data_IF_850268898499
#
_entry.id   IF_850268898499
#
_cell.length_a   1.000
_cell.length_b   1.000
_cell.length_c   1.000
_cell.angle_alpha   90.00
_cell.angle_beta   90.00
_cell.angle_gamma   90.00
#
_symmetry.space_group_name_H-M   'P 1'
#
loop_
_entity.id
_entity.type
_entity.pdbx_description
1 polymer ?
#
# COMPACT_ATOMS: atom_id res chain seq x y z
N UNK A 1 10.42 14.39 1.03
CA UNK A 1 9.27 14.53 2.14
C UNK A 1 9.78 15.33 3.12
N UNK A 2 9.50 15.92 4.43
CA UNK A 2 9.94 16.64 5.48
C UNK A 2 9.06 15.28 6.33
N UNK A 3 10.14 15.10 7.18
CA UNK A 3 9.74 13.27 8.17
C UNK A 3 9.09 13.65 9.10
N UNK A 4 9.05 15.18 9.63
CA UNK A 4 9.02 15.59 10.52
C UNK A 4 7.49 15.86 10.75
N UNK A 5 6.73 15.68 9.93
CA UNK A 5 5.26 15.30 9.84
C UNK A 5 4.74 14.80 10.25
N UNK A 6 5.14 13.04 10.02
CA UNK A 6 4.55 12.04 10.86
C UNK A 6 5.13 11.64 12.23
N UNK A 7 5.21 12.56 13.29
CA UNK A 7 5.58 12.51 14.39
C UNK A 7 4.48 11.70 15.32
N UNK A 8 5.03 11.65 16.54
CA UNK A 8 4.14 11.29 17.44
C UNK A 8 2.44 11.89 17.57
N UNK A 9 2.62 12.93 17.55
CA UNK A 9 1.00 13.57 17.35
C UNK A 9 0.12 13.12 15.87
N UNK A 10 0.67 13.14 15.09
CA UNK A 10 -0.07 12.46 13.96
C UNK A 10 -0.49 11.41 14.37
N UNK A 11 0.42 10.02 14.71
CA UNK A 11 0.02 8.61 14.88
C UNK A 11 -1.11 8.46 15.99
N UNK A 12 -0.87 9.94 16.97
CA UNK A 12 -2.04 9.84 18.13
C UNK A 12 -3.29 10.63 17.27
N UNK A 13 -3.11 11.33 16.55
CA UNK A 13 -4.39 11.52 16.16
C UNK A 13 -5.02 10.15 14.97
N UNK A 14 -4.32 9.99 13.83
CA UNK A 14 -4.86 8.73 13.38
C UNK A 14 -5.12 7.51 13.37
N UNK A 15 -4.17 7.44 14.35
CA UNK A 15 -4.22 5.87 14.85
C UNK A 15 -4.11 5.50 16.30
N UNK A 16 -4.73 6.79 16.81
CA UNK A 16 -5.44 6.74 18.50
C UNK A 16 -6.79 5.62 18.82
N UNK A 17 -7.05 5.86 19.28
CA UNK A 17 -8.69 6.05 20.16
C UNK A 17 -9.49 5.15 18.78
N UNK A 18 -9.48 6.09 17.96
CA UNK A 18 -10.50 6.10 16.59
C UNK A 18 -9.79 6.44 15.67
N UNK A 19 -9.25 4.88 15.25
CA UNK A 19 -8.88 4.91 13.92
C UNK A 19 -9.80 5.12 12.54
N UNK A 20 -9.09 5.30 11.90
CA UNK A 20 -9.93 5.63 10.03
C UNK A 20 -10.39 4.08 9.68
N UNK A 21 -9.41 3.25 9.86
CA UNK A 21 -9.64 1.40 9.94
C UNK A 21 -8.75 0.99 10.78
N UNK A 22 -10.14 0.22 11.52
CA UNK A 22 -9.37 -0.85 12.65
C UNK A 22 -8.67 -1.97 12.35
N UNK A 23 -7.66 -2.53 13.24
CA UNK A 23 -6.93 -3.28 12.71
C UNK A 23 -7.42 -4.32 12.43
N UNK A 24 -8.87 -5.00 12.57
CA UNK A 24 -9.61 -6.05 12.23
C UNK A 24 -10.09 -5.78 10.88
N UNK A 25 -10.40 -5.02 10.34
CA UNK A 25 -10.86 -4.73 9.03
C UNK A 25 -9.04 -4.86 7.91
N UNK A 26 -8.23 -3.88 8.39
CA UNK A 26 -7.23 -4.66 7.87
C UNK A 26 -6.88 -5.94 7.48
N UNK A 27 -6.77 -6.83 8.85
CA UNK A 27 -6.48 -8.40 9.13
C UNK A 27 -7.54 -9.02 7.86
N UNK A 28 -8.87 -8.71 7.90
CA UNK A 28 -9.53 -9.17 6.92
C UNK A 28 -9.33 -8.51 4.97
N UNK A 29 -9.11 -7.84 5.46
CA UNK A 29 -8.10 -7.09 3.96
C UNK A 29 -7.24 -7.85 3.41
N UNK A 30 -6.47 -8.08 4.43
CA UNK A 30 -5.00 -8.74 4.21
C UNK A 30 -5.17 -10.03 3.58
N UNK A 31 -6.45 -10.83 4.61
CA UNK A 31 -6.66 -12.54 4.45
C UNK A 31 -7.10 -12.39 2.93
N UNK A 32 -8.33 -11.27 2.49
CA UNK A 32 -8.88 -11.49 1.45
C UNK A 32 -7.97 -11.58 0.07
N UNK A 33 -6.70 -10.59 0.43
CA UNK A 33 -5.80 -10.58 -0.76
C UNK A 33 -4.81 -11.67 -0.50
N UNK A 34 -4.64 -11.94 0.55
CA UNK A 34 -3.67 -13.05 0.40
C UNK A 34 -4.61 -14.60 -0.23
N UNK A 35 -5.77 -14.61 0.15
CA UNK A 35 -6.48 -15.86 -0.86
C UNK A 35 -7.02 -15.50 -2.03
N UNK A 36 -6.75 -14.26 -2.55
CA UNK A 36 -7.15 -14.02 -4.19
C UNK A 36 -5.87 -14.22 -4.76
N UNK A 37 -5.06 -14.42 -4.30
CA UNK A 37 -3.52 -14.38 -4.60
C UNK A 37 -3.31 -15.98 -5.38
N UNK A 38 -3.22 -16.68 -3.56
CA UNK A 38 -3.83 -17.92 -4.03
C UNK A 38 -4.83 -18.64 -5.21
N UNK A 39 -6.10 -18.02 -5.15
CA UNK A 39 -7.50 -18.30 -5.76
C UNK A 39 -6.61 -18.84 -7.65
N UNK A 40 -5.63 -17.34 -7.81
CA UNK A 40 -5.54 -17.07 -9.14
C UNK A 40 -4.31 -18.41 -9.25
N UNK A 41 -3.80 -19.11 -8.75
CA UNK A 41 -2.78 -19.75 -8.34
C UNK A 41 -1.25 -19.25 -7.93
N UNK A 42 -1.14 -18.40 -7.42
CA UNK A 42 0.26 -17.60 -6.98
C UNK A 42 0.55 -17.98 -5.40
N UNK A 43 1.42 -17.36 -5.14
CA UNK A 43 2.25 -17.83 -3.62
C UNK A 43 2.72 -16.77 -3.14
N UNK A 44 2.65 -16.21 -2.03
CA UNK A 44 3.27 -14.88 -1.65
C UNK A 44 4.38 -16.08 -0.47
N UNK A 45 5.13 -15.68 -0.90
CA UNK A 45 6.80 -16.45 -0.02
C UNK A 45 6.97 -14.85 0.65
N UNK A 46 7.25 -13.73 0.10
CA UNK A 46 7.93 -12.45 0.50
C UNK A 46 6.65 -11.16 0.29
N UNK A 47 6.43 -10.36 1.31
CA UNK A 47 5.92 -9.43 0.98
C UNK A 47 6.81 -8.12 1.93
N UNK A 48 6.54 -6.68 0.76
CA UNK A 48 7.00 -5.47 1.48
C UNK A 48 5.59 -4.61 2.02
N UNK A 49 6.18 -4.15 2.72
CA UNK A 49 4.68 -3.12 3.13
C UNK A 49 5.66 -1.39 3.09
N UNK A 50 4.52 -0.71 2.37
CA UNK A 50 5.27 0.76 2.50
C UNK A 50 4.98 1.68 2.66
N UNK A 51 4.99 2.59 3.71
CA UNK A 51 4.26 3.47 4.44
C UNK A 51 3.60 2.51 5.22
N UNK A 52 3.96 1.34 6.33
CA UNK A 52 3.58 0.83 6.82
C UNK A 52 2.77 1.33 8.56
N UNK A 53 3.26 2.57 8.64
CA UNK A 53 2.75 3.31 9.93
C UNK A 53 2.17 2.45 11.16
N UNK A 54 1.26 2.10 11.85
CA UNK A 54 1.12 1.06 12.47
C UNK A 54 1.73 -0.50 11.94
N UNK A 55 2.24 -0.69 11.57
CA UNK A 55 2.29 -1.91 10.92
C UNK A 55 1.42 -3.05 10.45
N UNK A 56 0.07 -2.64 10.42
CA UNK A 56 -0.73 -3.69 10.45
C UNK A 56 -1.00 -4.99 9.77
N UNK A 57 -0.56 -4.76 7.69
CA UNK A 57 -0.31 -5.83 7.43
C UNK A 57 0.90 -6.43 7.33
N UNK A 58 1.94 -6.01 7.72
CA UNK A 58 3.43 -6.85 8.35
C UNK A 58 3.16 -7.11 9.30
N UNK A 59 2.62 -7.13 10.50
CA UNK A 59 2.00 -7.85 12.14
C UNK A 59 0.83 -8.94 11.34
N UNK A 60 -0.15 -8.68 10.63
CA UNK A 60 -0.87 -9.61 9.78
C UNK A 60 -0.01 -11.20 9.51
N UNK A 61 0.61 -10.87 8.56
CA UNK A 61 1.38 -12.11 7.92
C UNK A 61 2.20 -12.44 8.54
N UNK A 62 3.24 -11.62 9.58
CA UNK A 62 4.42 -12.24 11.07
C UNK A 62 3.33 -13.82 12.03
N UNK A 63 2.10 -13.45 11.85
CA UNK A 63 1.40 -14.15 12.22
C UNK A 63 0.52 -15.05 11.78
N UNK A 64 0.05 -14.98 10.80
CA UNK A 64 -0.99 -15.91 10.13
C UNK A 64 0.46 -16.36 8.88
N UNK A 65 1.42 -16.13 8.61
CA UNK A 65 2.20 -16.52 7.66
C UNK A 65 3.86 -16.51 7.86
N UNK A 66 4.07 -17.09 9.03
CA UNK A 66 5.65 -16.87 9.62
C UNK A 66 6.78 -17.44 8.45
N UNK A 67 6.48 -18.50 7.66
CA UNK A 67 7.54 -18.53 6.60
C UNK A 67 7.70 -17.21 5.65
N UNK A 68 6.36 -16.59 5.37
CA UNK A 68 6.83 -14.80 4.61
C UNK A 68 7.89 -14.50 4.85
N UNK A 69 8.73 -14.20 3.99
CA UNK A 69 9.77 -13.10 4.13
C UNK A 69 8.59 -11.57 4.68
N UNK A 70 9.14 -10.84 5.61
CA UNK A 70 8.33 -9.82 5.82
C UNK A 70 9.39 -8.64 5.56
N UNK A 71 9.23 -7.29 5.26
CA UNK A 71 9.63 -6.22 5.24
C UNK A 71 8.89 -5.08 5.56
N UNK A 72 8.84 -4.06 6.35
CA UNK A 72 8.47 -2.83 6.51
C UNK A 72 8.98 -1.64 6.71
N UNK A 73 8.54 -1.15 5.97
CA UNK A 73 9.45 0.20 5.79
C UNK A 73 8.27 1.87 5.90
N UNK A 74 8.94 2.98 6.48
CA UNK A 74 8.16 3.80 6.71
C UNK A 74 9.40 5.29 6.46
N UNK A 75 8.48 6.28 6.01
CA UNK A 75 9.34 7.60 6.25
C UNK A 75 9.47 8.27 7.76
N UNK A 76 8.28 7.91 8.34
CA UNK A 76 8.40 8.13 9.66
C UNK A 76 9.83 7.49 10.90
N UNK A 77 10.59 8.63 10.88
CA UNK A 77 11.34 7.88 11.82
C UNK A 77 10.55 7.40 13.34
N UNK A 78 8.99 8.17 14.09
CA UNK A 78 8.91 7.48 14.89
C UNK A 78 7.78 6.39 14.32
N UNK A 79 7.21 6.20 13.01
CA UNK A 79 6.80 4.74 12.90
C UNK A 79 8.23 3.74 12.98
N UNK A 80 8.97 4.41 12.84
CA UNK A 80 10.35 2.57 12.51
C UNK A 80 10.53 2.58 13.95
N UNK A 81 11.06 3.79 14.74
CA UNK A 81 11.36 3.69 16.30
C UNK A 81 10.16 2.94 17.04
N UNK A 82 9.08 3.48 16.91
CA UNK A 82 7.91 2.69 17.51
C UNK A 82 7.67 0.83 17.09
N UNK A 83 8.05 0.89 15.45
CA UNK A 83 6.97 -0.42 15.00
C UNK A 83 8.13 -1.22 14.42
N UNK A 84 9.26 -0.74 14.38
CA UNK A 84 10.48 -1.62 14.20
C UNK A 84 10.30 -2.00 12.09
N UNK A 85 10.34 -0.55 11.74
CA UNK A 85 9.86 -0.32 9.87
C UNK A 85 11.16 -0.56 9.99
N UNK A 86 11.94 -0.44 8.55
CA UNK A 86 12.94 0.21 7.72
C UNK A 86 12.94 2.04 7.39
N UNK A 87 13.42 2.69 7.62
CA UNK A 87 13.38 4.27 7.19
C UNK A 87 13.83 4.10 5.78
N UNK A 88 12.52 4.35 5.31
CA UNK A 88 12.85 4.77 3.63
C UNK A 88 12.04 5.28 3.17
N UNK A 89 11.97 5.96 2.15
CA UNK A 89 11.27 6.51 1.25
C UNK A 89 11.23 6.09 -0.15
N UNK A 90 9.66 5.34 -0.67
CA UNK A 90 9.73 4.93 -1.79
C UNK A 90 9.96 5.94 -3.03
N UNK A 91 9.76 6.88 -2.91
CA UNK A 91 10.00 7.79 -3.91
C UNK A 91 11.61 8.04 -4.73
N UNK A 92 12.63 7.75 -3.38
CA UNK A 92 13.60 7.67 -3.73
C UNK A 92 14.69 6.02 -3.36
N UNK A 93 13.83 5.28 -2.99
CA UNK A 93 14.08 4.10 -2.57
C UNK A 93 13.45 3.31 -3.49
N UNK A 94 14.05 2.03 -3.90
CA UNK A 94 13.37 0.74 -4.48
C UNK A 94 14.29 -0.98 -3.59
N UNK A 95 13.97 -1.77 -3.67
CA UNK A 95 14.46 -3.30 -2.94
C UNK A 95 15.59 -3.67 -4.17
N UNK A 96 16.38 -4.08 -3.83
CA UNK A 96 17.44 -5.04 -4.49
C UNK A 96 16.72 -6.10 -5.31
N UNK A 97 15.50 -6.42 -4.33
CA UNK A 97 15.06 -8.02 -5.53
C UNK A 97 13.52 -7.45 -5.04
N UNK A 98 12.62 -8.21 -6.23
CA UNK A 98 11.05 -7.90 -6.27
C UNK A 98 10.29 -8.93 -5.02
N UNK A 99 9.30 -8.59 -4.55
CA UNK A 99 8.44 -9.42 -3.44
C UNK A 99 7.39 -9.75 -4.32
N UNK A 100 6.45 -10.93 -3.95
CA UNK A 100 5.69 -11.21 -4.34
C UNK A 100 4.27 -10.41 -4.13
N UNK A 101 4.28 -10.16 -2.75
CA UNK A 101 3.16 -8.66 -2.48
C UNK A 101 3.82 -7.73 -2.18
N UNK A 102 3.52 -6.32 -2.66
CA UNK A 102 3.83 -5.18 -2.00
C UNK A 102 2.82 -4.46 -2.40
N UNK A 103 2.65 -3.85 -0.83
CA UNK A 103 1.00 -3.17 -0.42
C UNK A 103 1.86 -1.67 0.16
N UNK A 104 0.93 -0.65 -0.75
CA UNK A 104 1.06 1.17 -0.39
C UNK A 104 -0.16 1.35 -0.16
N UNK A 105 -0.39 1.30 1.16
CA UNK A 105 -1.95 1.93 1.04
C UNK A 105 -1.59 3.07 2.25
N UNK A 106 -2.53 4.50 1.74
CA UNK A 106 -2.41 5.94 2.25
C UNK A 106 -1.23 6.40 2.19
N UNK A 107 -0.17 6.48 1.05
CA UNK A 107 0.65 7.14 1.06
C UNK A 107 1.36 8.31 0.04
N UNK A 108 0.79 8.07 -1.23
CA UNK A 108 1.28 8.42 -2.30
C UNK A 108 0.53 10.04 -2.58
N UNK A 109 -0.41 10.22 -1.89
CA UNK A 109 -1.40 11.33 -1.65
C UNK A 109 -0.48 12.33 -0.60
N UNK A 110 0.64 11.58 0.03
CA UNK A 110 1.30 12.93 0.46
C UNK A 110 2.62 13.33 -0.08
N UNK A 111 3.13 12.82 -1.73
CA UNK A 111 3.59 12.51 -2.12
C UNK A 111 3.62 13.99 -3.46
N UNK A 112 4.42 15.21 -4.04
CA UNK A 112 3.76 15.70 -4.98
C UNK A 112 4.03 14.86 -6.49
N UNK A 113 3.82 15.40 -7.31
CA UNK A 113 3.56 14.74 -8.83
C UNK A 113 4.45 14.08 -9.08
N UNK A 114 5.91 14.75 -8.59
CA UNK A 114 7.26 14.48 -9.63
C UNK A 114 7.80 12.69 -8.76
N UNK A 115 7.25 13.44 -6.97
CA UNK A 115 7.88 12.11 -6.32
C UNK A 115 6.87 11.11 -6.31
N UNK A 116 5.59 11.05 -6.54
CA UNK A 116 4.28 10.10 -6.88
C UNK A 116 4.76 9.16 -8.18
N UNK A 117 5.36 10.08 -8.97
CA UNK A 117 5.81 9.63 -10.33
C UNK A 117 6.96 8.42 -10.13
N UNK A 118 7.70 9.48 -9.49
CA UNK A 118 8.97 7.50 -8.81
C UNK A 118 8.91 7.02 -8.25
N UNK A 119 7.55 6.81 -7.43
CA UNK A 119 7.20 5.94 -6.23
C UNK A 119 6.54 4.88 -6.77
N UNK A 120 5.29 5.65 -8.54
CA UNK A 120 5.08 4.75 -8.62
C UNK A 120 5.52 3.29 -9.83
N UNK A 121 6.99 4.38 -9.85
CA UNK A 121 7.98 3.49 -10.97
C UNK A 121 8.66 2.68 -9.80
N UNK A 122 9.07 2.93 -9.04
CA UNK A 122 9.74 2.17 -7.85
C UNK A 122 8.83 0.80 -7.58
N UNK A 123 7.73 1.40 -6.88
CA UNK A 123 6.77 0.54 -6.60
C UNK A 123 6.27 -1.04 -7.81
N UNK A 124 6.33 -0.38 -8.81
CA UNK A 124 6.24 -1.42 -9.72
C UNK A 124 7.51 -1.89 -9.98
N UNK A 125 8.79 -1.50 -10.02
CA UNK A 125 9.85 -2.50 -9.81
C UNK A 125 10.24 -3.23 -8.99
N UNK A 126 9.45 -2.97 -7.28
CA UNK A 126 9.34 -3.63 -6.34
C UNK A 126 8.62 -4.76 -6.31
N UNK A 127 7.24 -4.84 -7.10
CA UNK A 127 6.52 -5.99 -7.22
C UNK A 127 6.38 -7.05 -7.95
N UNK A 128 6.81 -8.23 -7.50
CA UNK A 128 6.85 -9.47 -8.42
C UNK A 128 5.41 -9.71 -8.98
N UNK A 129 4.58 -10.37 -8.26
CA UNK A 129 3.10 -10.34 -8.57
C UNK A 129 2.03 -10.04 -8.08
N UNK A 130 1.70 -9.38 -7.33
CA UNK A 130 0.72 -8.35 -6.86
C UNK A 130 1.28 -7.13 -5.79
N UNK A 131 0.51 -5.92 -6.32
CA UNK A 131 0.43 -4.42 -5.75
C UNK A 131 -0.98 -4.43 -4.90
N UNK A 132 -0.81 -4.38 -3.95
CA UNK A 132 -1.93 -3.80 -3.05
C UNK A 132 -1.39 -2.11 -3.30
N UNK A 133 -2.31 -1.62 -3.74
CA UNK A 133 -2.42 0.04 -3.79
C UNK A 133 -3.90 0.77 -3.31
N UNK A 134 -3.96 1.80 -2.59
CA UNK A 134 -5.15 2.75 -2.35
C UNK A 134 -3.86 3.65 -1.54
N UNK A 135 -4.68 5.21 -2.77
CA UNK A 135 -4.56 6.15 -1.94
C UNK A 135 -5.64 6.92 -2.10
N UNK A 136 -5.58 7.99 -1.39
CA UNK A 136 -7.06 8.48 -1.18
C UNK A 136 -7.30 10.14 -2.46
N UNK A 137 -8.16 10.15 -3.07
CA UNK A 137 -8.57 10.33 -4.46
C UNK A 137 -9.47 12.09 -4.23
N UNK A 138 -8.98 12.70 -5.21
CA UNK A 138 -9.91 14.01 -5.37
C UNK A 138 -11.47 13.62 -4.61
N UNK A 139 -11.81 12.63 -4.94
CA UNK A 139 -13.08 11.82 -5.14
C UNK A 139 -13.30 11.62 -3.90
N UNK A 140 -12.86 10.57 -3.39
CA UNK A 140 -12.97 10.21 -2.17
C UNK A 140 -13.09 10.83 -0.89
N UNK A 141 -12.27 12.53 -1.38
CA UNK A 141 -12.45 13.33 -0.06
C UNK A 141 -13.21 14.37 -0.38
N UNK A 142 -13.95 14.22 -1.68
CA UNK A 142 -15.24 15.16 -1.62
C UNK A 142 -16.07 14.00 -1.67
N UNK A 143 -16.31 12.87 -1.69
CA UNK A 143 -17.85 12.02 -1.65
C UNK A 143 -17.56 10.96 -0.51
N UNK A 144 -16.32 10.08 -0.16
CA UNK A 144 -16.65 9.02 0.33
C UNK A 144 -16.02 9.32 2.42
N UNK A 145 -15.05 9.92 2.23
CA UNK A 145 -14.38 9.46 3.71
C UNK A 145 -14.92 10.94 4.74
N UNK A 146 -14.59 10.33 5.88
CA UNK A 146 -15.21 11.20 6.90
C UNK A 146 -13.62 12.30 7.15
N UNK A 147 -14.53 13.47 6.45
CA UNK A 147 -13.39 15.07 6.80
C UNK A 147 -13.09 14.91 8.03
N UNK A 148 -13.74 14.85 9.22
CA UNK A 148 -13.46 14.91 10.29
C UNK A 148 -11.88 13.96 11.44
N UNK A 149 -11.94 12.66 10.67
CA UNK A 149 -11.52 11.87 10.52
C UNK A 149 -9.76 11.75 9.98
N UNK A 150 -10.69 12.21 8.55
CA UNK A 150 -9.26 11.47 7.50
C UNK A 150 -8.60 13.20 7.50
N UNK A 151 -6.88 12.51 6.90
CA UNK A 151 -5.69 13.85 6.87
C UNK A 151 -6.16 14.22 5.06
N UNK A 152 -6.78 15.42 5.14
CA UNK A 152 -6.76 16.24 3.80
C UNK A 152 -5.75 17.15 3.33
N UNK A 153 -4.95 17.09 4.49
CA UNK A 153 -3.60 17.74 3.97
C UNK A 153 -2.37 16.94 2.81
N UNK A 154 -3.18 16.98 1.60
CA UNK A 154 -2.67 15.43 0.55
C UNK A 154 -2.61 16.67 -0.88
N UNK A 155 -2.05 15.46 -2.02
CA UNK A 155 -1.56 16.36 -3.23
C UNK A 155 -3.01 14.89 -3.88
N UNK A 156 -4.29 15.59 -3.72
CA UNK A 156 -5.30 14.86 -4.24
C UNK A 156 -5.41 14.91 -5.58
N UNK A 157 -5.41 13.60 -5.98
CA UNK A 157 -5.17 13.00 -7.45
C UNK A 157 -6.68 12.70 -8.05
N UNK A 158 -6.94 12.54 -9.44
CA UNK A 158 -8.11 11.82 -9.76
C UNK A 158 -7.49 10.19 -9.49
N UNK A 159 -8.37 9.12 -9.28
CA UNK A 159 -8.95 7.83 -9.38
C UNK A 159 -8.04 7.13 -11.04
N UNK A 160 -8.21 8.25 -12.32
CA UNK A 160 -7.83 8.28 -13.61
C UNK A 160 -6.15 8.23 -13.47
N UNK A 161 -5.79 8.97 -12.59
CA UNK A 161 -4.63 9.58 -12.81
C UNK A 161 -3.33 8.70 -12.36
N UNK A 162 -3.81 7.74 -11.06
CA UNK A 162 -3.34 6.47 -10.34
C UNK A 162 -3.08 5.76 -11.52
N UNK A 163 -4.70 4.99 -12.09
CA UNK A 163 -5.04 3.94 -12.66
C UNK A 163 -3.98 4.36 -14.30
N UNK A 164 -4.03 5.07 -15.09
CA UNK A 164 -2.78 5.48 -16.10
C UNK A 164 -1.77 4.83 -15.87
N UNK A 165 -1.31 5.16 -15.09
CA UNK A 165 0.14 4.87 -14.67
C UNK A 165 0.39 3.36 -13.94
N UNK A 166 -0.67 2.95 -13.05
CA UNK A 166 -0.53 1.64 -12.68
C UNK A 166 -0.56 0.75 -14.12
N UNK A 167 -1.47 0.51 -15.05
CA UNK A 167 -2.07 -0.12 -15.74
C UNK A 167 -1.02 -0.36 -17.18
N UNK A 168 0.07 0.35 -16.94
CA UNK A 168 1.53 -0.09 -17.98
C UNK A 168 2.24 -1.16 -17.33
N UNK A 169 2.03 -1.06 -16.18
CA UNK A 169 2.66 -2.69 -15.59
C UNK A 169 1.28 -3.83 -15.32
N UNK A 170 0.60 -3.34 -14.91
CA UNK A 170 -0.43 -4.20 -13.89
C UNK A 170 -1.68 -4.19 -14.87
N UNK A 171 -2.49 -5.88 -14.58
CA UNK A 171 -4.38 -5.97 -14.74
C UNK A 171 -4.55 -5.34 -13.39
N UNK A 172 -5.80 -4.35 -13.21
CA UNK A 172 -6.52 -3.96 -11.92
C UNK A 172 -7.31 -5.06 -11.94
N UNK A 173 -7.60 -6.03 -10.61
CA UNK A 173 -8.14 -6.81 -10.26
C UNK A 173 -9.59 -6.38 -9.25
N UNK A 174 -9.48 -5.16 -8.86
CA UNK A 174 -10.56 -4.57 -8.02
C UNK A 174 -10.07 -4.35 -6.79
N UNK A 175 -11.20 -4.04 -6.01
CA UNK A 175 -10.65 -3.75 -4.39
C UNK A 175 -9.22 -3.17 -4.01
N UNK A 176 -8.30 -2.63 -4.52
CA UNK A 176 -7.08 -2.06 -4.63
C UNK A 176 -6.32 -3.08 -4.91
N UNK A 177 -6.73 -4.44 -5.25
CA UNK A 177 -5.39 -4.84 -6.03
C UNK A 177 -5.14 -5.29 -7.82
N UNK A 178 -3.99 -5.10 -7.77
CA UNK A 178 -3.41 -4.97 -8.77
C UNK A 178 -2.55 -6.15 -9.30
N UNK A 179 -2.53 -6.78 -10.50
CA UNK A 179 -2.12 -8.07 -10.90
C UNK A 179 -0.65 -7.61 -11.43
N UNK A 180 0.10 -7.97 -11.58
CA UNK A 180 1.49 -7.43 -12.66
C UNK A 180 1.41 -8.49 -13.70
N UNK A 181 1.42 -7.45 -15.22
CA UNK A 181 1.04 -8.27 -16.04
C UNK A 181 2.34 -9.64 -17.01
N UNK A 182 3.33 -9.24 -16.20
CA UNK A 182 4.99 -10.57 -15.85
C UNK A 182 4.63 -11.64 -14.86
N UNK A 183 3.61 -11.19 -14.00
CA UNK A 183 3.63 -12.71 -13.46
C UNK A 183 3.16 -13.72 -13.43
N UNK A 184 2.70 -14.18 -14.50
CA UNK A 184 1.96 -15.46 -15.20
C UNK A 184 0.95 -15.87 -14.50
N UNK A 185 0.64 -14.81 -13.52
CA UNK A 185 -1.40 -15.61 -12.90
C UNK A 185 -2.16 -15.19 -14.30
N UNK A 186 -3.22 -16.26 -14.16
CA UNK A 186 -4.63 -16.00 -15.06
C UNK A 186 -5.35 -15.42 -14.36
N UNK A 187 -5.85 -14.33 -14.84
CA UNK A 187 -7.22 -13.73 -14.61
C UNK A 187 -8.07 -13.98 -15.61
N UNK A 188 -9.22 -14.47 -15.66
CA UNK A 188 -10.27 -14.53 -16.31
C UNK A 188 -10.93 -13.33 -16.99
N UNK A 189 -11.76 -12.93 -17.73
CA UNK A 189 -12.16 -12.01 -17.90
C UNK A 189 -13.41 -10.91 -16.95
N UNK A 190 -13.77 -11.62 -16.32
CA UNK A 190 -14.93 -11.10 -15.37
C UNK A 190 -14.05 -11.11 -13.61
N UNK A 191 -12.70 -11.41 -13.68
CA UNK A 191 -11.59 -11.07 -12.67
C UNK A 191 -11.19 -9.67 -12.49
N UNK A 192 -11.04 -8.96 -14.25
CA UNK A 192 -10.62 -7.66 -14.36
C UNK A 192 -11.76 -6.36 -14.50
N UNK A 193 -11.11 -4.91 -13.71
CA UNK A 193 -11.73 -4.24 -13.95
C UNK A 193 -11.84 -3.31 -15.46
N UNK A 194 -13.07 -2.92 -16.23
CA UNK A 194 -12.49 -2.43 -16.95
C UNK A 194 -12.18 -0.81 -17.02
#
# INVERSE_FOLDING_TARGET
>A
MKTSRFDERYFSRYYGKQPVRSMNEVDHLAAATHEMVSWWGGSIRSMLEVGAGPGHWSRWYRRMHPRVRVLSTDVSEHACKRYGHELRDIAEWRPSRPYDLVVCMDVLQYLDDRAAERALRNLTAATRTCLYFDALTSFDAKHTVDRSSTDLNAHLRSGSWYRARLERGFVQAGAGLWVRKSSGLVLHELERTR
#
